data_IF_298305664682
#
_entry.id   IF_298305664682
#
_cell.length_a   1.000
_cell.length_b   1.000
_cell.length_c   1.000
_cell.angle_alpha   90.00
_cell.angle_beta   90.00
_cell.angle_gamma   90.00
#
_symmetry.space_group_name_H-M   'P 1'
#
loop_
_entity.id
_entity.type
_entity.pdbx_description
1 polymer ?
#
# COMPACT_ATOMS: atom_id res chain seq x y z
N UNK A 1 -0.52 25.26 81.28
CA UNK A 1 -1.09 25.50 79.88
C UNK A 1 0.14 24.75 78.71
N UNK A 2 -0.49 24.25 78.04
CA UNK A 2 0.42 22.60 77.31
C UNK A 2 0.97 23.89 75.98
N UNK A 3 2.22 22.89 75.44
CA UNK A 3 2.69 23.08 74.63
C UNK A 3 2.09 23.27 73.47
N UNK A 4 2.59 23.86 72.28
CA UNK A 4 1.91 23.51 70.89
C UNK A 4 2.27 22.01 70.08
N UNK A 5 2.01 21.25 69.68
CA UNK A 5 2.66 20.24 68.50
C UNK A 5 2.05 20.28 67.91
N UNK A 6 1.67 21.13 66.61
CA UNK A 6 1.47 21.22 65.47
C UNK A 6 1.84 20.28 64.15
N UNK A 7 2.07 18.98 64.92
CA UNK A 7 3.10 18.00 64.06
C UNK A 7 2.22 18.31 62.17
N UNK A 8 3.41 18.80 60.94
CA UNK A 8 3.39 18.81 59.74
C UNK A 8 3.16 17.33 59.09
N UNK A 9 1.50 16.95 58.89
CA UNK A 9 1.79 16.24 58.19
C UNK A 9 2.19 16.40 56.42
N UNK A 10 3.98 16.45 56.50
CA UNK A 10 3.81 16.69 54.85
C UNK A 10 3.71 15.17 53.81
N UNK A 11 2.45 14.98 53.05
CA UNK A 11 2.16 14.52 51.92
C UNK A 11 2.63 14.44 50.97
N UNK A 12 4.26 14.52 50.92
CA UNK A 12 4.94 14.93 49.17
C UNK A 12 5.12 13.10 48.62
N UNK A 13 3.58 13.38 47.90
CA UNK A 13 3.83 12.41 46.71
C UNK A 13 2.56 13.03 45.78
N UNK A 14 2.85 14.39 44.95
CA UNK A 14 2.28 14.21 43.87
C UNK A 14 2.77 13.60 42.70
N UNK A 15 3.72 12.61 42.02
CA UNK A 15 3.43 11.97 40.71
C UNK A 15 2.48 11.80 39.85
N UNK A 16 1.97 12.96 39.63
CA UNK A 16 0.92 13.03 38.76
C UNK A 16 1.91 13.34 37.32
N UNK A 17 2.21 11.99 37.13
CA UNK A 17 2.88 11.70 35.68
C UNK A 17 1.65 12.51 34.43
N UNK A 18 2.04 14.01 33.89
CA UNK A 18 1.34 14.43 33.00
C UNK A 18 1.55 13.90 31.94
N UNK A 19 0.10 13.01 31.82
CA UNK A 19 0.19 12.34 30.36
C UNK A 19 0.08 13.54 29.23
N UNK A 20 1.08 13.99 28.71
CA UNK A 20 0.95 14.60 27.23
C UNK A 20 0.01 13.40 26.61
N UNK A 21 -1.23 13.67 25.97
CA UNK A 21 -1.97 12.99 25.21
C UNK A 21 -1.57 13.04 23.82
N UNK A 22 -0.90 14.94 23.61
CA UNK A 22 -0.50 15.12 22.27
C UNK A 22 0.91 14.80 21.85
N UNK A 23 1.91 14.71 22.99
CA UNK A 23 2.70 13.93 22.35
C UNK A 23 2.80 12.20 22.19
N UNK A 24 1.98 11.37 23.08
CA UNK A 24 1.65 9.69 23.11
C UNK A 24 0.89 10.18 21.35
N UNK A 25 0.23 11.18 20.95
CA UNK A 25 -0.55 10.99 19.72
C UNK A 25 0.69 10.84 18.68
N UNK A 26 1.60 11.75 18.82
CA UNK A 26 2.49 12.22 17.97
C UNK A 26 3.17 11.17 17.57
N UNK A 27 3.85 10.77 18.48
CA UNK A 27 4.67 9.15 18.69
C UNK A 27 3.80 8.26 18.14
N UNK A 28 2.87 8.29 18.41
CA UNK A 28 1.67 6.70 17.45
C UNK A 28 2.05 7.11 16.19
N UNK A 29 1.63 8.33 15.81
CA UNK A 29 1.40 8.86 14.12
C UNK A 29 2.66 8.94 13.68
N UNK A 30 3.86 8.96 14.24
CA UNK A 30 5.19 8.88 13.98
C UNK A 30 5.94 7.03 13.91
N UNK A 31 5.43 6.14 14.49
CA UNK A 31 5.26 5.03 14.55
C UNK A 31 4.81 4.25 13.43
N UNK A 32 3.34 5.10 13.71
CA UNK A 32 2.90 4.31 12.06
C UNK A 32 2.95 4.50 10.99
N UNK A 33 3.60 6.06 10.56
CA UNK A 33 4.27 6.27 9.39
C UNK A 33 5.77 5.41 8.89
N UNK A 34 6.29 5.06 10.26
CA UNK A 34 7.56 4.34 9.87
C UNK A 34 6.92 2.92 9.61
N UNK A 35 5.94 2.73 10.34
CA UNK A 35 5.50 1.35 9.87
C UNK A 35 5.34 1.09 9.03
N UNK A 36 4.17 2.07 8.22
CA UNK A 36 3.61 1.79 6.77
C UNK A 36 4.91 1.91 5.87
N UNK A 37 5.74 2.73 5.81
CA UNK A 37 6.89 3.17 5.15
C UNK A 37 7.99 1.99 4.84
N UNK A 38 8.42 1.23 6.02
CA UNK A 38 8.76 -0.06 6.43
C UNK A 38 8.26 -1.12 5.15
N UNK A 39 6.73 -1.35 5.77
CA UNK A 39 5.96 -2.14 4.83
C UNK A 39 6.09 -2.07 3.57
N UNK A 40 6.12 -0.58 2.42
CA UNK A 40 6.47 -0.48 1.38
C UNK A 40 7.98 -1.12 1.09
N UNK A 41 8.66 -0.30 1.70
CA UNK A 41 10.09 -0.80 1.67
C UNK A 41 10.69 -1.99 0.95
N UNK A 42 10.03 -3.36 1.99
CA UNK A 42 9.85 -4.74 2.22
C UNK A 42 9.41 -5.57 1.16
N UNK A 43 8.14 -4.45 0.57
CA UNK A 43 7.49 -5.16 -0.61
C UNK A 43 8.13 -4.37 -1.90
N UNK A 44 9.70 -3.91 -1.92
CA UNK A 44 10.06 -3.58 -3.19
C UNK A 44 9.59 -2.06 -3.39
N UNK A 45 8.73 -1.07 -2.93
CA UNK A 45 8.78 -0.12 -3.25
C UNK A 45 9.07 1.05 -2.70
N UNK A 46 9.14 1.97 -3.51
CA UNK A 46 10.47 2.68 -3.30
C UNK A 46 9.51 4.06 -2.93
N UNK A 47 9.89 5.25 -2.66
CA UNK A 47 9.40 6.71 -2.45
C UNK A 47 10.14 7.56 -3.43
N UNK A 48 9.37 7.48 -4.67
CA UNK A 48 10.74 8.82 -5.24
C UNK A 48 9.66 9.92 -5.85
N UNK A 49 11.04 11.18 -5.58
CA UNK A 49 10.16 12.21 -6.07
C UNK A 49 10.31 12.60 -7.31
N UNK A 50 8.95 12.59 -7.91
CA UNK A 50 8.95 13.22 -9.45
C UNK A 50 8.18 14.17 -9.76
N UNK A 51 9.35 15.24 -10.68
CA UNK A 51 8.72 16.42 -11.12
C UNK A 51 7.54 16.52 -12.20
N UNK A 52 6.55 16.61 -11.96
CA UNK A 52 5.78 16.87 -13.56
C UNK A 52 5.25 17.94 -14.03
N UNK A 53 5.15 18.63 -15.46
CA UNK A 53 5.02 19.48 -15.71
C UNK A 53 3.27 19.55 -15.62
N UNK A 54 2.68 20.64 -15.78
CA UNK A 54 1.34 21.22 -15.57
C UNK A 54 0.48 20.25 -16.75
N UNK A 55 0.69 20.18 -18.08
CA UNK A 55 -0.39 19.25 -19.21
C UNK A 55 0.30 17.74 -18.83
N UNK A 56 1.58 17.30 -18.33
CA UNK A 56 1.49 16.12 -17.87
C UNK A 56 0.28 14.92 -16.80
N UNK A 57 0.44 16.28 -15.87
CA UNK A 57 -0.28 16.62 -14.46
C UNK A 57 -1.97 16.42 -14.83
N UNK A 58 -2.54 17.10 -15.31
CA UNK A 58 -3.64 17.08 -16.10
C UNK A 58 -3.67 15.85 -17.08
N UNK A 59 -2.88 15.43 -17.86
CA UNK A 59 -3.03 14.37 -18.44
C UNK A 59 -3.43 12.87 -17.29
N UNK A 60 -2.24 13.14 -16.46
CA UNK A 60 -2.65 11.91 -15.52
C UNK A 60 -4.12 12.18 -14.41
N UNK A 61 -4.57 13.33 -14.57
CA UNK A 61 -6.03 13.71 -14.45
C UNK A 61 -6.73 13.02 -14.45
N UNK A 62 -6.73 13.42 -16.06
CA UNK A 62 -8.24 12.84 -17.10
C UNK A 62 -8.12 11.26 -16.81
N UNK A 63 -6.70 10.41 -17.17
CA UNK A 63 -6.54 9.51 -16.40
C UNK A 63 -7.08 8.83 -15.51
N UNK A 64 -6.83 9.15 -14.61
CA UNK A 64 -7.68 9.25 -13.39
C UNK A 64 -9.12 9.37 -13.08
N UNK A 65 -9.71 10.00 -13.53
CA UNK A 65 -11.01 10.65 -13.63
C UNK A 65 -11.79 9.14 -14.37
N UNK A 66 -10.92 8.40 -15.55
CA UNK A 66 -11.80 7.37 -16.70
C UNK A 66 -11.67 6.36 -15.46
N UNK A 67 -9.91 6.27 -15.16
CA UNK A 67 -10.24 5.20 -14.17
C UNK A 67 -11.34 5.03 -12.92
N UNK A 68 -11.46 5.99 -12.24
CA UNK A 68 -12.13 5.63 -10.58
C UNK A 68 -13.26 6.51 -10.61
N UNK A 69 -13.48 7.24 -11.94
CA UNK A 69 -15.16 8.22 -12.30
C UNK A 69 -15.29 9.00 -11.07
N UNK A 70 -13.65 9.74 -10.56
CA UNK A 70 -13.74 10.53 -9.28
C UNK A 70 -12.67 11.62 -9.76
N UNK A 71 -12.96 13.03 -9.35
CA UNK A 71 -11.94 13.84 -9.75
C UNK A 71 -10.58 14.36 -8.93
N UNK A 72 -9.10 13.71 -9.48
CA UNK A 72 -8.37 14.35 -9.01
C UNK A 72 -7.91 15.82 -8.58
N UNK A 73 -8.08 15.68 -7.07
CA UNK A 73 -7.32 17.08 -6.60
C UNK A 73 -5.77 17.27 -7.02
N UNK A 74 -6.27 18.50 -7.90
CA UNK A 74 -5.19 19.47 -8.72
C UNK A 74 -4.62 20.49 -7.98
N UNK A 75 -5.06 21.31 -7.14
CA UNK A 75 -4.57 22.31 -6.74
C UNK A 75 -4.39 22.36 -4.94
N UNK A 76 -4.89 21.24 -4.32
CA UNK A 76 -4.46 20.73 -3.18
C UNK A 76 -2.86 20.23 -2.80
N UNK A 77 -3.35 19.02 -1.45
CA UNK A 77 -2.37 18.19 -1.35
C UNK A 77 -2.88 17.06 -2.59
N UNK A 78 -2.12 16.92 -3.07
CA UNK A 78 -1.56 15.66 -4.07
C UNK A 78 -1.90 14.83 -3.61
N UNK A 79 -3.11 13.70 -4.11
CA UNK A 79 -2.83 12.29 -3.69
C UNK A 79 -1.99 11.71 -4.74
N UNK A 80 -0.87 11.18 -4.09
CA UNK A 80 0.49 10.71 -5.03
C UNK A 80 0.29 9.39 -4.87
N UNK A 81 -0.36 8.61 -3.76
CA UNK A 81 -0.48 7.10 -3.54
C UNK A 81 -1.31 6.76 -5.25
N UNK A 82 -2.62 7.85 -5.43
CA UNK A 82 -3.64 7.93 -6.53
C UNK A 82 -2.44 7.94 -7.78
N UNK A 83 -1.87 8.60 -7.58
CA UNK A 83 -1.02 8.76 -9.10
C UNK A 83 -0.17 8.12 -9.32
N UNK A 84 0.45 7.57 -8.61
CA UNK A 84 1.76 6.50 -8.63
C UNK A 84 1.03 5.28 -9.25
N UNK A 85 -0.55 4.57 -9.13
CA UNK A 85 -1.18 3.94 -9.74
C UNK A 85 -1.40 4.10 -11.56
N UNK A 86 -1.55 5.69 -11.40
CA UNK A 86 -1.86 5.83 -12.50
C UNK A 86 -0.46 5.60 -13.70
N UNK A 87 0.50 6.06 -13.20
CA UNK A 87 1.58 6.42 -13.56
C UNK A 87 2.23 4.86 -13.77
N UNK A 88 1.90 3.93 -12.89
CA UNK A 88 2.09 2.21 -13.25
C UNK A 88 1.27 1.82 -14.32
N UNK A 89 -0.06 2.07 -14.39
CA UNK A 89 -0.98 1.78 -15.76
C UNK A 89 -0.21 2.32 -16.95
N UNK A 90 -0.02 3.27 -16.85
CA UNK A 90 0.60 3.92 -18.29
C UNK A 90 1.93 3.08 -18.67
N UNK A 91 2.53 2.67 -17.57
CA UNK A 91 4.07 2.63 -18.18
C UNK A 91 3.81 0.97 -18.26
N UNK A 92 3.35 0.25 -17.80
CA UNK A 92 2.78 -1.07 -18.03
C UNK A 92 1.99 -0.98 -19.36
N UNK A 93 0.96 -0.68 -20.08
CA UNK A 93 0.66 -0.21 -21.04
C UNK A 93 1.84 0.73 -21.99
N UNK A 94 2.85 1.28 -22.02
CA UNK A 94 3.54 1.74 -22.83
C UNK A 94 4.44 0.37 -23.48
N UNK A 95 5.09 -0.17 -21.78
CA UNK A 95 5.99 -1.22 -22.35
C UNK A 95 4.92 -2.49 -22.85
N UNK A 96 3.96 -2.92 -22.81
CA UNK A 96 2.91 -4.21 -23.67
C UNK A 96 3.44 -3.81 -24.84
N UNK A 97 3.08 -2.31 -24.86
CA UNK A 97 2.65 -2.06 -26.40
C UNK A 97 4.03 -1.33 -27.65
N UNK A 98 4.50 -1.29 -26.90
CA UNK A 98 6.27 -1.10 -27.75
C UNK A 98 7.19 -2.26 -27.18
N UNK A 99 7.54 -2.70 -26.12
CA UNK A 99 8.62 -3.34 -25.48
C UNK A 99 8.04 -4.97 -26.23
N UNK A 100 7.14 -5.40 -25.41
CA UNK A 100 6.85 -6.67 -25.68
C UNK A 100 6.23 -7.05 -27.06
N UNK A 101 5.25 -6.35 -27.55
CA UNK A 101 4.36 -6.62 -28.56
C UNK A 101 5.35 -6.58 -30.17
N UNK A 102 6.64 -5.64 -29.79
CA UNK A 102 7.76 -5.83 -30.59
C UNK A 102 8.51 -6.54 -30.55
N UNK A 103 8.74 -7.59 -29.83
CA UNK A 103 9.78 -8.74 -29.29
C UNK A 103 11.27 -8.57 -28.70
N UNK A 104 11.08 -7.07 -28.17
CA UNK A 104 12.65 -6.80 -27.70
C UNK A 104 12.71 -6.65 -26.09
N UNK A 105 11.20 -6.90 -25.47
CA UNK A 105 10.98 -7.03 -23.97
C UNK A 105 11.44 -8.08 -23.18
N UNK A 106 12.16 -7.60 -21.75
CA UNK A 106 12.63 -8.86 -21.22
C UNK A 106 11.72 -9.08 -19.57
N UNK A 107 11.19 -8.33 -19.30
CA UNK A 107 10.41 -8.03 -18.34
C UNK A 107 9.07 -8.53 -18.48
N UNK A 108 8.34 -9.37 -17.31
CA UNK A 108 7.25 -9.79 -17.34
C UNK A 108 6.22 -9.55 -18.37
N UNK A 109 5.46 -10.24 -19.08
CA UNK A 109 3.84 -9.44 -20.15
C UNK A 109 2.39 -9.49 -19.09
N UNK A 110 2.81 -8.08 -17.93
CA UNK A 110 2.15 -8.65 -17.14
C UNK A 110 0.10 -7.48 -18.11
N UNK A 111 -0.60 -7.30 -17.79
CA UNK A 111 -1.88 -6.91 -18.26
C UNK A 111 -1.96 -5.35 -17.79
N UNK A 112 -2.00 -4.26 -18.27
CA UNK A 112 -1.73 -3.33 -17.80
C UNK A 112 -3.20 -2.58 -17.21
N UNK A 113 -2.87 -2.88 -15.55
CA UNK A 113 -4.18 -2.81 -14.69
C UNK A 113 -4.77 -1.19 -14.88
N UNK A 114 -5.99 -1.39 -15.29
CA UNK A 114 -6.54 -0.30 -15.77
C UNK A 114 -7.62 0.24 -14.34
N UNK A 115 -8.26 -0.17 -13.72
CA UNK A 115 -9.54 0.18 -12.79
C UNK A 115 -8.31 -0.14 -11.35
N UNK A 116 -9.49 0.43 -10.45
CA UNK A 116 -9.00 0.73 -8.79
C UNK A 116 -8.44 -0.70 -8.12
N UNK A 117 -9.40 -1.99 -8.74
CA UNK A 117 -8.93 -3.11 -8.01
C UNK A 117 -8.09 -3.80 -8.61
N UNK A 118 -8.02 -3.82 -9.87
CA UNK A 118 -6.97 -4.46 -10.76
C UNK A 118 -5.41 -3.89 -10.40
N UNK A 119 -5.29 -2.14 -10.21
CA UNK A 119 -4.62 -2.07 -9.77
C UNK A 119 -3.75 -2.23 -8.27
N UNK A 120 -4.71 -2.31 -7.22
CA UNK A 120 -4.42 -3.07 -6.28
C UNK A 120 -4.21 -4.52 -6.58
N UNK A 121 -4.61 -4.94 -7.39
CA UNK A 121 -3.84 -6.85 -7.29
C UNK A 121 -3.13 -6.32 -8.24
N UNK A 122 -2.20 -5.70 -9.16
CA UNK A 122 -0.99 -5.20 -9.68
C UNK A 122 -0.28 -5.05 -8.43
N UNK A 123 -0.68 -4.16 -7.35
CA UNK A 123 0.50 -3.86 -6.46
C UNK A 123 1.04 -4.97 -5.62
N UNK A 124 -0.07 -6.11 -5.01
CA UNK A 124 -0.08 -7.73 -4.41
C UNK A 124 1.31 -8.04 -5.25
N UNK A 125 0.75 -8.43 -6.79
CA UNK A 125 1.81 -9.23 -7.68
C UNK A 125 3.59 -8.42 -7.61
N UNK A 126 3.35 -7.06 -7.53
CA UNK A 126 4.34 -6.46 -7.16
C UNK A 126 4.78 -6.53 -5.94
N UNK A 127 4.95 -7.07 -4.72
CA UNK A 127 5.15 -6.95 -3.86
C UNK A 127 5.39 -8.57 -3.87
N UNK A 128 4.82 -9.74 -4.09
CA UNK A 128 4.79 -10.86 -4.01
C UNK A 128 6.37 -11.31 -4.99
N UNK A 129 6.44 -10.69 -6.36
CA UNK A 129 7.86 -10.87 -7.13
C UNK A 129 8.81 -10.78 -6.93
N UNK A 130 8.70 -9.51 -6.20
CA UNK A 130 9.81 -8.67 -5.15
C UNK A 130 9.86 -9.49 -4.00
N UNK A 131 9.28 -9.86 -3.10
CA UNK A 131 9.87 -11.09 -2.21
C UNK A 131 10.24 -12.25 -2.50
N UNK A 132 9.88 -12.61 -3.94
CA UNK A 132 9.96 -14.12 -4.49
C UNK A 132 11.74 -13.83 -5.09
N UNK A 133 12.09 -12.55 -5.39
CA UNK A 133 13.23 -12.40 -6.29
C UNK A 133 14.47 -12.09 -5.32
N UNK A 134 13.88 -11.71 -4.11
CA UNK A 134 14.76 -12.07 -2.65
C UNK A 134 15.09 -13.28 -1.84
N UNK A 135 14.08 -14.45 -2.68
CA UNK A 135 14.50 -15.65 -2.16
C UNK A 135 13.51 -16.26 -1.36
N UNK A 136 12.48 -15.45 -0.90
CA UNK A 136 11.77 -15.97 0.01
C UNK A 136 10.91 -16.93 -0.93
N UNK A 137 10.45 -18.71 0.03
CA UNK A 137 9.42 -19.41 -0.23
C UNK A 137 8.14 -18.79 -0.60
N UNK A 138 7.21 -19.49 -1.50
CA UNK A 138 5.87 -19.32 -0.88
C UNK A 138 5.10 -18.83 0.06
N UNK A 139 5.47 -19.81 1.40
CA UNK A 139 5.09 -20.47 2.43
C UNK A 139 5.60 -19.15 3.12
N UNK A 140 6.59 -18.37 2.96
CA UNK A 140 7.07 -17.06 3.73
C UNK A 140 6.84 -15.80 3.38
N UNK A 141 6.26 -15.86 1.99
CA UNK A 141 5.82 -14.86 1.27
C UNK A 141 4.33 -14.86 1.90
N UNK A 142 3.30 -15.66 2.02
CA UNK A 142 2.17 -16.07 2.58
C UNK A 142 2.39 -15.38 3.92
N UNK A 143 3.16 -15.64 4.58
CA UNK A 143 3.33 -15.31 6.25
C UNK A 143 3.76 -13.86 6.27
N UNK A 144 4.36 -13.67 5.49
CA UNK A 144 4.68 -11.99 5.25
C UNK A 144 3.30 -11.09 5.07
N UNK A 145 2.84 -11.53 4.21
CA UNK A 145 1.40 -10.71 3.70
C UNK A 145 0.52 -10.84 4.57
N UNK A 146 0.44 -11.90 4.88
CA UNK A 146 -0.78 -12.13 6.48
C UNK A 146 -0.48 -10.65 7.31
N UNK A 147 1.05 -11.05 7.68
CA UNK A 147 1.70 -10.69 9.10
C UNK A 147 1.41 -8.72 8.53
N UNK A 148 2.19 -8.39 7.19
CA UNK A 148 1.69 -7.20 7.20
C UNK A 148 0.43 -6.49 7.00
N UNK A 149 -0.54 -6.84 6.86
CA UNK A 149 -1.77 -7.10 6.77
C UNK A 149 -2.14 -6.58 5.13
N UNK A 150 -1.83 -6.88 4.18
CA UNK A 150 -2.00 -6.94 2.76
C UNK A 150 -3.61 -7.68 2.43
N UNK A 151 -4.68 -7.22 1.85
CA UNK A 151 -5.53 -8.14 1.56
C UNK A 151 -5.29 -9.28 0.52
N UNK A 152 -5.81 -10.35 0.88
CA UNK A 152 -5.91 -11.80 -0.28
C UNK A 152 -6.53 -11.03 -1.39
N UNK A 153 -5.79 -11.57 -2.35
CA UNK A 153 -6.37 -11.57 -3.91
C UNK A 153 -7.45 -11.80 -4.05
N UNK A 154 -8.62 -13.09 -3.50
CA UNK A 154 -9.67 -13.61 -3.47
C UNK A 154 -10.92 -12.28 -3.06
N UNK A 155 -10.33 -11.50 -2.21
CA UNK A 155 -11.24 -9.62 -1.87
C UNK A 155 -11.14 -9.10 -2.95
N UNK A 156 -10.80 -9.26 -3.93
CA UNK A 156 -10.41 -8.24 -5.07
C UNK A 156 -11.08 -8.66 -6.29
N UNK A 157 -11.40 -9.92 -6.53
CA UNK A 157 -11.71 -10.57 -7.77
C UNK A 157 -13.00 -11.36 -7.67
N UNK A 158 -13.44 -11.86 -6.42
CA UNK A 158 -15.29 -12.17 -6.17
C UNK A 158 -16.00 -11.04 -6.23
N UNK A 159 -17.31 -10.87 -6.38
CA UNK A 159 -18.88 -10.51 -5.75
C UNK A 159 -18.14 -10.26 -4.16
N UNK A 160 -17.73 -8.75 -3.79
CA UNK A 160 -17.32 -8.33 -2.47
C UNK A 160 -18.20 -8.49 -1.32
N UNK A 161 -19.12 -9.84 -1.21
CA UNK A 161 -19.40 -10.48 0.10
C UNK A 161 -19.28 -10.86 0.89
N UNK A 162 -18.60 -10.67 1.88
CA UNK A 162 -18.50 -10.91 3.63
C UNK A 162 -17.17 -11.37 4.02
N UNK A 163 -16.06 -11.58 3.03
CA UNK A 163 -14.46 -11.73 4.20
C UNK A 163 -13.80 -10.98 3.93
N UNK A 164 -13.82 -9.32 4.57
CA UNK A 164 -12.68 -8.61 4.62
C UNK A 164 -11.47 -9.23 5.06
N UNK A 165 -11.79 -10.36 5.85
CA UNK A 165 -10.39 -11.26 6.56
C UNK A 165 -9.87 -12.84 6.31
N UNK A 166 -10.08 -13.02 4.92
CA UNK A 166 -9.51 -13.77 4.13
C UNK A 166 -8.24 -14.35 4.56
N UNK A 167 -7.64 -15.09 5.28
CA UNK A 167 -6.30 -14.94 5.63
C UNK A 167 -5.43 -15.24 3.90
N UNK A 168 -4.15 -15.23 3.70
CA UNK A 168 -2.88 -15.64 2.27
C UNK A 168 -3.48 -17.01 2.56
N UNK A 169 -3.49 -17.98 1.28
CA UNK A 169 -3.36 -19.45 1.29
C UNK A 169 -2.20 -19.11 0.53
N UNK A 170 -0.80 -20.47 0.18
CA UNK A 170 0.01 -20.55 -0.61
C UNK A 170 -0.56 -20.51 -1.46
N UNK A 171 -1.76 -21.04 -1.82
CA UNK A 171 -2.32 -20.76 -3.34
C UNK A 171 -2.55 -20.12 -4.24
N UNK A 172 -2.68 -19.19 -3.13
CA UNK A 172 -3.12 -17.30 -3.83
C UNK A 172 -1.62 -17.05 -3.89
N UNK A 173 -1.15 -17.22 -3.38
CA UNK A 173 0.50 -17.04 -3.74
C UNK A 173 1.10 -17.23 -4.95
N UNK A 174 0.80 -18.95 -5.14
CA UNK A 174 1.16 -19.25 -6.45
C UNK A 174 0.16 -18.61 -7.64
N UNK A 175 -0.92 -18.75 -7.76
CA UNK A 175 -1.77 -17.85 -8.17
C UNK A 175 -1.72 -16.48 -8.68
N UNK A 176 -1.18 -15.72 -7.82
CA UNK A 176 -0.94 -14.80 -7.90
C UNK A 176 0.92 -14.40 -8.93
N UNK A 177 1.39 -15.58 -8.53
CA UNK A 177 2.72 -15.12 -9.41
C UNK A 177 2.93 -16.27 -10.68
N UNK A 178 1.80 -16.69 -10.92
CA UNK A 178 1.60 -17.35 -12.15
C UNK A 178 0.96 -15.97 -13.60
N UNK A 179 1.79 -15.66 -13.79
CA UNK A 179 1.70 -14.29 -15.16
C UNK A 179 0.02 -15.43 -15.76
N UNK A 180 -0.11 -16.32 -15.91
CA UNK A 180 -1.47 -16.49 -16.91
C UNK A 180 -2.66 -16.29 -16.00
N UNK A 181 -2.61 -16.49 -14.71
CA UNK A 181 -3.57 -16.71 -14.02
C UNK A 181 -3.80 -15.32 -13.38
N UNK A 182 -2.84 -14.17 -13.39
CA UNK A 182 -3.14 -13.23 -12.36
C UNK A 182 -3.36 -12.09 -13.80
N UNK A 183 -2.96 -12.62 -15.16
CA UNK A 183 -3.26 -11.51 -16.67
C UNK A 183 -5.06 -12.09 -16.60
N UNK A 184 -5.57 -13.21 -16.39
CA UNK A 184 -7.11 -13.47 -16.64
C UNK A 184 -7.58 -12.55 -16.04
N UNK A 185 -6.82 -12.91 -14.25
CA UNK A 185 -7.62 -12.06 -12.93
C UNK A 185 -7.79 -10.61 -13.28
N UNK A 186 -6.87 -9.76 -13.95
CA UNK A 186 -6.54 -8.22 -14.09
C UNK A 186 -7.49 -7.87 -15.23
N UNK A 187 -8.13 -9.13 -16.65
CA UNK A 187 -9.05 -8.78 -17.74
C UNK A 187 -9.84 -8.69 -17.26
N UNK A 188 -10.76 -9.73 -16.24
CA UNK A 188 -11.46 -9.67 -15.54
C UNK A 188 -12.08 -8.61 -14.36
N UNK A 189 -11.00 -7.70 -13.90
CA UNK A 189 -11.08 -6.30 -13.15
C UNK A 189 -11.07 -5.47 -14.02
N UNK A 190 -11.17 -5.46 -15.50
CA UNK A 190 -11.18 -4.40 -16.31
C UNK A 190 -12.60 -3.20 -16.33
#
# INVERSE_FOLDING_TARGET
>A
MMANNNEKIDFKVDDTVHIDISDIKRQRDAANKARKEKKYVDSGFSRTKIYLGKDTYEKLAAIFEDQRGSVLNIEGRKDIDSLSRVISYCINKVYKEIHIKKKGGQLADVTPAFKAKSQELYDLYQAASFMQSKGLSIGKIMRKMNADGYPAPNTLTLNGSRNRLSAWTEQQVRDLLDLDILNKDLNDLH
#
